data_IF_337698671185
#
_entry.id   IF_337698671185
#
_cell.length_a   1.000
_cell.length_b   1.000
_cell.length_c   1.000
_cell.angle_alpha   90.00
_cell.angle_beta   90.00
_cell.angle_gamma   90.00
#
_symmetry.space_group_name_H-M   'P 1'
#
loop_
_entity.id
_entity.type
_entity.pdbx_description
1 polymer ?
#
# COMPACT_ATOMS: atom_id res chain seq x y z
N UNK A 1 5.19 -0.34 -13.71
CA UNK A 1 5.22 -1.04 -12.17
C UNK A 1 5.39 -2.49 -11.93
N UNK A 2 5.46 -2.63 -10.80
CA UNK A 2 6.20 -3.80 -9.98
C UNK A 2 5.96 -4.08 -8.70
N UNK A 3 5.60 -5.19 -8.04
CA UNK A 3 5.38 -5.90 -7.37
C UNK A 3 6.88 -5.10 -6.09
N UNK A 4 8.24 -4.83 -6.50
CA UNK A 4 9.10 -4.74 -6.09
C UNK A 4 9.13 -2.92 -5.84
N UNK A 5 9.04 -2.89 -6.83
CA UNK A 5 8.32 -0.85 -6.65
C UNK A 5 7.63 -0.51 -5.38
N UNK A 6 6.69 -1.25 -5.42
CA UNK A 6 5.67 -1.12 -4.31
C UNK A 6 6.69 -1.34 -2.92
N UNK A 7 6.67 -2.84 -2.61
CA UNK A 7 7.83 -3.20 -1.76
C UNK A 7 8.94 -1.96 -1.54
N UNK A 8 9.45 -1.36 -2.55
CA UNK A 8 10.62 -0.78 -1.82
C UNK A 8 9.70 1.11 -1.68
N UNK A 9 8.88 1.30 -1.79
CA UNK A 9 7.68 2.03 -1.16
C UNK A 9 7.48 2.04 0.27
N UNK A 10 7.18 0.81 0.31
CA UNK A 10 6.42 0.56 1.92
C UNK A 10 7.39 0.48 2.92
N UNK A 11 8.82 0.10 2.23
CA UNK A 11 9.78 0.15 3.07
C UNK A 11 10.56 1.09 3.31
N UNK A 12 10.08 2.19 2.77
CA UNK A 12 10.91 3.89 2.83
C UNK A 12 10.05 4.41 3.96
N UNK A 13 8.56 4.28 3.89
CA UNK A 13 8.05 4.76 4.71
C UNK A 13 7.42 3.95 5.92
N UNK A 14 7.62 2.66 6.02
CA UNK A 14 7.48 2.32 7.17
C UNK A 14 8.78 0.81 7.46
N UNK A 15 9.95 1.20 7.78
CA UNK A 15 11.03 0.24 7.62
C UNK A 15 10.33 -1.10 8.75
N UNK A 16 10.08 -0.59 9.29
CA UNK A 16 10.06 -1.66 10.97
C UNK A 16 8.93 -3.03 10.40
N UNK A 17 8.16 -2.93 9.16
CA UNK A 17 7.21 -3.73 8.88
C UNK A 17 7.98 -5.03 8.01
N UNK A 18 7.09 -5.98 8.46
CA UNK A 18 7.69 -7.31 7.30
C UNK A 18 6.75 -7.57 6.17
N UNK A 19 7.26 -6.43 5.56
CA UNK A 19 6.54 -6.16 3.68
C UNK A 19 6.74 -7.88 3.28
N UNK A 20 7.53 -8.64 3.40
CA UNK A 20 7.73 -9.25 2.46
C UNK A 20 7.22 -10.98 2.44
N UNK A 21 6.91 -10.89 4.06
CA UNK A 21 6.60 -12.26 4.26
C UNK A 21 4.67 -11.59 5.09
N UNK A 22 4.63 -10.58 5.04
CA UNK A 22 3.22 -10.58 6.15
C UNK A 22 2.07 -10.85 4.87
N UNK A 23 0.84 -10.62 5.10
CA UNK A 23 -0.72 -11.27 4.58
C UNK A 23 -1.35 -10.45 5.28
N UNK A 24 -1.91 -10.30 6.38
CA UNK A 24 -2.78 -9.51 7.47
C UNK A 24 -1.97 -8.66 8.46
N UNK A 25 -1.36 -7.79 7.60
CA UNK A 25 -0.37 -6.84 8.56
C UNK A 25 -1.31 -5.61 9.04
N UNK A 26 -2.47 -4.89 8.44
CA UNK A 26 -3.21 -4.37 8.91
C UNK A 26 -3.96 -4.78 9.49
N UNK A 27 -4.52 -5.74 9.90
CA UNK A 27 -5.62 -6.60 10.45
C UNK A 27 -4.70 -7.18 11.87
N UNK A 28 -3.73 -7.40 11.53
CA UNK A 28 -2.84 -7.41 12.74
C UNK A 28 -2.20 -6.73 13.96
N UNK A 29 -2.53 -5.62 13.19
CA UNK A 29 -1.98 -4.14 14.05
C UNK A 29 -0.13 -3.96 13.67
N UNK A 30 0.25 -4.52 12.81
CA UNK A 30 1.73 -4.26 12.36
C UNK A 30 1.60 -3.03 11.32
N UNK A 31 1.04 -2.79 10.67
CA UNK A 31 0.70 -1.40 9.87
C UNK A 31 -0.39 -0.61 10.24
N UNK A 32 -0.58 0.53 10.90
CA UNK A 32 -1.35 1.24 11.06
C UNK A 32 -2.20 2.25 10.09
N UNK A 33 -3.27 3.23 10.54
CA UNK A 33 -3.34 4.38 9.24
C UNK A 33 -2.68 5.04 9.06
N UNK A 34 -1.82 5.36 9.92
CA UNK A 34 -0.71 6.35 9.74
C UNK A 34 0.46 6.26 8.65
N UNK A 35 0.85 4.91 8.53
CA UNK A 35 1.24 3.95 7.99
C UNK A 35 0.98 4.12 6.36
N UNK A 36 -0.45 3.72 6.39
CA UNK A 36 -1.21 3.77 5.57
C UNK A 36 -1.32 4.98 4.26
N UNK A 37 -1.68 5.88 5.62
CA UNK A 37 -1.29 7.24 4.73
C UNK A 37 -0.25 7.61 4.11
N UNK A 38 1.07 7.74 4.23
CA UNK A 38 2.38 7.89 4.32
C UNK A 38 2.59 7.01 3.04
N UNK A 39 2.29 5.66 2.84
CA UNK A 39 2.54 4.92 1.60
C UNK A 39 1.06 5.89 0.31
N UNK A 40 0.15 5.58 0.26
CA UNK A 40 -0.64 6.22 -0.36
C UNK A 40 -0.43 7.62 -0.85
N UNK A 41 -0.38 8.61 -0.22
CA UNK A 41 0.23 9.85 -0.40
C UNK A 41 1.75 9.47 -1.12
N UNK A 42 2.70 8.82 -1.00
CA UNK A 42 3.74 8.31 -2.35
C UNK A 42 2.95 7.47 -3.57
N UNK A 43 2.61 6.93 -3.28
CA UNK A 43 1.74 6.08 -4.28
C UNK A 43 0.80 6.99 -5.37
N UNK A 44 0.16 7.83 -4.67
CA UNK A 44 -0.53 9.02 -5.52
C UNK A 44 0.60 10.14 -6.18
N UNK A 45 1.43 10.32 -5.98
CA UNK A 45 2.43 10.96 -6.29
C UNK A 45 2.91 10.62 -7.45
N UNK A 46 3.75 9.41 -7.45
CA UNK A 46 4.43 8.70 -8.23
C UNK A 46 3.28 7.76 -9.20
N UNK A 47 2.58 7.71 -9.16
CA UNK A 47 1.48 7.10 -10.17
C UNK A 47 0.65 7.78 -11.05
N UNK A 48 0.20 8.82 -10.47
CA UNK A 48 -0.95 9.67 -10.56
C UNK A 48 -2.02 9.31 -10.43
N UNK A 49 -2.21 8.61 -9.21
CA UNK A 49 -3.69 7.67 -9.20
C UNK A 49 -4.16 8.49 -7.90
N UNK A 50 -5.60 8.43 -7.61
CA UNK A 50 -6.33 9.00 -6.57
C UNK A 50 -6.36 7.69 -5.66
N UNK A 51 -5.97 7.82 -4.48
CA UNK A 51 -6.53 7.13 -3.20
C UNK A 51 -7.43 8.00 -2.15
N UNK A 52 -8.68 7.55 -2.09
CA UNK A 52 -9.86 8.03 -0.76
C UNK A 52 -9.94 7.47 0.02
N UNK A 53 -10.45 8.02 1.68
CA UNK A 53 -10.40 7.43 2.56
C UNK A 53 -11.26 5.64 2.37
N UNK A 54 -12.09 5.38 1.46
CA UNK A 54 -12.98 4.19 1.12
C UNK A 54 -11.99 3.37 0.82
N UNK A 55 -10.70 3.62 0.05
CA UNK A 55 -9.85 2.61 -0.08
C UNK A 55 -9.11 2.38 0.90
N UNK A 56 -8.77 2.85 1.93
CA UNK A 56 -8.05 2.93 3.21
C UNK A 56 -8.71 1.57 3.99
N UNK A 57 -9.37 0.32 3.81
CA UNK A 57 -9.43 -0.96 4.17
C UNK A 57 -8.25 -1.97 4.58
N UNK A 58 -8.20 -3.07 5.67
CA UNK A 58 -7.74 -3.93 5.77
C UNK A 58 -7.34 -4.83 4.33
N UNK A 59 -8.34 -5.30 3.85
CA UNK A 59 -7.97 -5.97 2.67
C UNK A 59 -7.22 -5.49 1.31
N UNK A 60 -6.69 -4.27 1.44
CA UNK A 60 -6.51 -2.98 1.08
C UNK A 60 -4.64 -3.38 1.05
N UNK A 61 -4.47 -3.15 1.78
CA UNK A 61 -3.16 -2.80 3.19
C UNK A 61 -2.47 -3.96 3.46
N UNK A 62 -3.06 -5.25 3.73
CA UNK A 62 -2.56 -6.29 4.44
C UNK A 62 -1.02 -6.76 3.76
N UNK A 63 -1.04 -6.52 2.90
CA UNK A 63 0.56 -7.01 1.97
C UNK A 63 0.54 -5.88 0.94
N UNK A 64 1.75 -6.73 0.26
CA UNK A 64 2.30 -6.01 -0.53
C UNK A 64 1.52 -6.50 -1.98
N UNK A 65 0.74 -7.60 -1.88
CA UNK A 65 -0.25 -8.02 -3.38
C UNK A 65 -1.04 -7.25 -2.96
N UNK A 66 -2.03 -7.10 -2.10
CA UNK A 66 -3.16 -6.41 -1.69
C UNK A 66 -2.28 -4.71 -2.55
N UNK A 67 -1.75 -3.82 -1.95
CA UNK A 67 -1.01 -2.69 -2.10
C UNK A 67 -1.36 -2.36 -3.70
N UNK A 68 -0.56 -3.60 -4.33
CA UNK A 68 0.09 -3.81 -6.11
C UNK A 68 -1.56 -3.90 -6.46
N UNK A 69 -2.03 -4.76 -5.82
CA UNK A 69 -3.68 -5.05 -6.61
C UNK A 69 -4.72 -3.88 -6.68
N UNK A 70 -4.33 -2.82 -5.56
CA UNK A 70 -5.21 -1.54 -5.56
C UNK A 70 -4.61 -0.49 -6.66
N UNK A 71 -3.39 -0.55 -6.43
CA UNK A 71 -2.50 0.53 -7.68
C UNK A 71 -2.90 -0.06 -9.30
N UNK A 72 -2.97 -1.59 -9.23
CA UNK A 72 -3.18 -1.67 -10.47
C UNK A 72 -4.27 -1.13 -10.96
N UNK A 73 -5.88 -1.61 -10.01
CA UNK A 73 -6.92 -0.86 -10.41
C UNK A 73 -7.23 0.58 -10.48
N UNK A 74 -6.34 1.52 -9.92
CA UNK A 74 -6.60 2.51 -10.06
C UNK A 74 -6.07 3.07 -11.13
N UNK A 75 -4.93 2.61 -11.80
CA UNK A 75 -4.15 2.99 -13.36
C UNK A 75 -5.32 2.62 -14.13
N UNK A 76 -6.41 1.38 -14.10
CA UNK A 76 -6.93 1.14 -15.18
C UNK A 76 -8.32 1.60 -15.14
N UNK A 77 -8.45 2.59 -13.77
CA UNK A 77 -9.69 3.29 -14.20
C UNK A 77 -9.66 4.43 -14.81
N UNK A 78 -8.37 5.14 -15.32
CA UNK A 78 -8.72 6.05 -16.33
C UNK A 78 -9.56 6.16 -17.80
#
# INVERSE_FOLDING_TARGET
MTKEDILDIAKEIAPNVDWENGTSLMDDGKVDSFDVVGIAGELMDRYDIEITADDVEPENWNSIDAIYNLVQRKLEED
#
